data_IF_673128843945
#
_entry.id   IF_673128843945
#
_cell.length_a   1.000
_cell.length_b   1.000
_cell.length_c   1.000
_cell.angle_alpha   90.00
_cell.angle_beta   90.00
_cell.angle_gamma   90.00
#
_symmetry.space_group_name_H-M   'P 1'
#
loop_
_entity.id
_entity.type
_entity.pdbx_description
1 polymer ?
#
# COMPACT_ATOMS: atom_id res chain seq x y z
N UNK A 1 -13.04 -8.78 3.01
CA UNK A 1 -11.81 -7.89 3.08
C UNK A 1 -11.57 -7.35 1.78
N UNK A 2 -11.15 -5.93 1.55
CA UNK A 2 -10.29 -5.18 0.55
C UNK A 2 -8.73 -5.88 0.78
N UNK A 3 -8.39 -5.72 -0.46
CA UNK A 3 -7.20 -6.01 -0.66
C UNK A 3 -5.83 -4.53 -0.85
N UNK A 4 -4.99 -4.50 -0.17
CA UNK A 4 -4.51 -3.08 0.01
C UNK A 4 -3.09 -3.35 -0.31
N UNK A 5 -2.69 -2.42 -1.53
CA UNK A 5 -1.07 -2.75 -1.73
C UNK A 5 -0.06 -1.77 -0.96
N UNK A 6 1.25 -2.27 -0.42
CA UNK A 6 2.23 -1.34 0.29
C UNK A 6 3.79 -1.20 -0.67
N UNK A 7 4.08 -0.69 -0.01
CA UNK A 7 5.86 -0.87 -0.65
C UNK A 7 6.41 -0.21 0.39
N UNK A 8 7.43 -0.89 0.29
CA UNK A 8 8.61 -0.50 1.04
C UNK A 8 9.88 0.20 0.89
N UNK A 9 9.95 1.35 1.08
CA UNK A 9 10.51 2.42 0.48
C UNK A 9 11.92 2.51 0.63
N UNK A 10 12.46 1.41 1.98
CA UNK A 10 13.85 1.26 2.13
C UNK A 10 14.06 -0.16 1.04
N UNK A 11 13.43 -0.75 0.20
CA UNK A 11 13.59 -1.95 -0.26
C UNK A 11 13.16 -1.84 -1.75
N UNK A 12 12.52 -1.29 -2.05
CA UNK A 12 11.43 -0.39 -3.11
C UNK A 12 10.41 -2.14 -3.18
N UNK A 13 10.61 -3.04 -2.16
CA UNK A 13 9.32 -4.03 -2.75
C UNK A 13 7.71 -3.71 -2.93
N UNK A 14 7.02 -4.05 -3.32
CA UNK A 14 5.83 -4.40 -3.41
C UNK A 14 5.26 -5.01 -2.94
N UNK A 15 4.39 -5.05 -2.17
CA UNK A 15 3.00 -6.39 -1.71
C UNK A 15 1.86 -6.08 -1.31
N UNK A 16 1.41 -7.09 -1.21
CA UNK A 16 -0.51 -7.03 -0.80
C UNK A 16 -0.52 -7.54 0.29
N UNK A 17 -1.80 -7.31 1.09
CA UNK A 17 -1.94 -8.10 2.52
C UNK A 17 -3.23 -7.27 2.55
N UNK A 18 -4.51 -8.03 2.73
CA UNK A 18 -5.91 -8.40 3.16
C UNK A 18 -5.73 -7.54 4.13
N UNK A 19 -6.64 -6.65 4.49
CA UNK A 19 -6.94 -6.20 5.80
C UNK A 19 -8.46 -4.93 5.72
N UNK A 20 -8.75 -4.70 6.83
CA UNK A 20 -9.60 -3.81 6.58
C UNK A 20 -8.81 -2.24 6.69
N UNK A 21 -9.73 -1.11 6.20
CA UNK A 21 -8.75 -0.09 6.33
C UNK A 21 -8.39 0.87 7.64
N UNK A 22 -8.74 0.50 8.68
CA UNK A 22 -8.80 1.07 10.22
C UNK A 22 -7.39 0.36 10.18
N UNK A 23 -7.16 -0.89 10.15
CA UNK A 23 -6.26 -1.74 10.30
C UNK A 23 -4.24 -1.66 9.07
N UNK A 24 -5.13 -0.85 7.83
CA UNK A 24 -4.41 -0.17 7.01
C UNK A 24 -3.60 0.83 7.92
N UNK A 25 -4.40 1.68 8.31
CA UNK A 25 -3.90 2.86 8.37
C UNK A 25 -2.74 2.72 9.86
N UNK A 26 -3.16 1.88 10.60
CA UNK A 26 -2.36 1.60 11.90
C UNK A 26 -1.07 1.14 11.34
N UNK A 27 -1.29 0.35 10.42
CA UNK A 27 0.29 -0.37 10.08
C UNK A 27 0.81 0.62 9.06
N UNK A 28 0.60 1.41 8.84
CA UNK A 28 1.50 2.52 8.06
C UNK A 28 1.83 3.58 8.72
N UNK A 29 0.84 3.75 9.98
CA UNK A 29 1.27 5.12 11.15
C UNK A 29 2.90 4.12 11.64
N UNK A 30 2.91 3.05 12.29
CA UNK A 30 3.43 1.94 12.99
C UNK A 30 4.71 1.36 12.18
N UNK A 31 4.92 1.57 10.88
CA UNK A 31 5.52 1.50 10.09
C UNK A 31 5.57 2.81 9.25
N UNK A 32 6.62 3.63 9.22
CA UNK A 32 6.58 4.70 8.33
C UNK A 32 7.13 4.48 7.49
N UNK A 33 8.37 3.44 6.92
CA UNK A 33 9.02 3.23 5.81
C UNK A 33 8.27 2.50 4.80
N UNK A 34 6.81 2.32 4.94
CA UNK A 34 6.34 1.52 3.98
C UNK A 34 5.10 2.61 3.86
N UNK A 35 4.61 2.35 2.65
CA UNK A 35 3.79 3.53 2.17
C UNK A 35 2.45 2.61 1.43
N UNK A 36 1.35 3.33 1.29
CA UNK A 36 -0.03 2.70 0.38
C UNK A 36 0.75 2.86 -1.13
N UNK A 37 0.65 1.55 -1.80
CA UNK A 37 0.77 1.65 -3.36
C UNK A 37 -0.06 1.81 -3.97
N UNK A 38 -0.36 2.20 -5.03
CA UNK A 38 -1.84 2.41 -5.78
C UNK A 38 -0.59 1.42 -7.56
N UNK A 39 -1.48 0.02 -8.14
CA UNK A 39 -0.53 0.12 -9.30
C UNK A 39 -1.02 0.68 -10.17
N UNK A 40 -2.19 1.59 -10.25
CA UNK A 40 -2.94 1.56 -11.36
C UNK A 40 -2.48 1.72 -12.57
N UNK A 41 -2.76 1.60 -13.41
CA UNK A 41 -2.46 2.02 -14.72
C UNK A 41 -2.85 3.45 -15.41
N UNK A 42 -3.58 3.37 -15.25
CA UNK A 42 -4.04 3.91 -16.15
C UNK A 42 -3.90 5.10 -16.10
N UNK A 43 -3.67 5.31 -16.71
CA UNK A 43 -3.86 6.00 -17.31
C UNK A 43 -3.93 6.61 -17.98
N UNK A 44 -4.34 6.74 -18.24
CA UNK A 44 -4.42 7.48 -18.78
C UNK A 44 -4.26 8.23 -19.29
N UNK A 45 -4.80 8.26 -19.39
CA UNK A 45 -5.55 9.21 -20.14
C UNK A 45 -4.98 9.50 -20.32
N UNK A 46 -5.06 9.43 -20.98
CA UNK A 46 -4.97 10.46 -21.61
C UNK A 46 -5.06 10.29 -21.73
#
# INVERSE_FOLDING_TARGET
MPTYEFKNTETDEVFEKIMKYEDKVKYLEENPNIQSYYSTMNIDHD
#
